data_IF_152272305404
#
_entry.id   IF_152272305404
#
_cell.length_a   1.000
_cell.length_b   1.000
_cell.length_c   1.000
_cell.angle_alpha   90.00
_cell.angle_beta   90.00
_cell.angle_gamma   90.00
#
_symmetry.space_group_name_H-M   'P 1'
#
loop_
_entity.id
_entity.type
_entity.pdbx_description
1 polymer ?
#
# COMPACT_ATOMS: atom_id res chain seq x y z
N UNK A 1 16.66 -18.08 14.29
CA UNK A 1 15.76 -18.17 13.74
C UNK A 1 15.21 -17.51 15.85
N UNK A 2 15.87 -16.79 16.72
CA UNK A 2 15.86 -15.88 17.68
C UNK A 2 14.90 -15.00 17.76
N UNK A 3 14.86 -13.70 16.85
CA UNK A 3 15.04 -12.97 17.17
C UNK A 3 12.73 -12.66 17.01
N UNK A 4 12.61 -13.70 16.70
CA UNK A 4 10.80 -13.31 17.55
C UNK A 4 10.25 -13.94 18.41
N UNK A 5 11.21 -15.01 19.18
CA UNK A 5 10.53 -15.18 20.67
C UNK A 5 11.07 -14.22 21.72
N UNK A 6 12.01 -13.10 21.61
CA UNK A 6 11.96 -11.78 22.58
C UNK A 6 11.42 -10.68 22.55
N UNK A 7 10.58 -10.93 21.28
CA UNK A 7 9.33 -9.98 21.32
C UNK A 7 8.08 -10.23 21.94
N UNK A 8 7.84 -11.28 22.56
CA UNK A 8 6.87 -11.66 23.46
C UNK A 8 7.41 -11.87 24.88
N UNK A 9 8.12 -11.25 25.13
CA UNK A 9 8.92 -10.91 26.83
C UNK A 9 9.24 -9.69 27.06
N UNK A 10 8.89 -8.82 26.00
CA UNK A 10 9.06 -7.62 26.34
C UNK A 10 8.54 -5.77 26.20
N UNK A 11 6.74 -7.06 26.17
CA UNK A 11 5.63 -6.01 25.76
C UNK A 11 5.46 -4.79 24.85
N UNK A 12 5.89 -5.22 23.54
CA UNK A 12 5.78 -4.36 23.10
C UNK A 12 4.78 -3.27 22.49
N UNK A 13 4.94 -2.28 22.51
CA UNK A 13 3.64 -1.45 23.00
C UNK A 13 3.21 -1.76 21.66
N UNK A 14 1.33 -1.67 22.30
CA UNK A 14 0.46 -1.78 20.63
C UNK A 14 0.44 -0.38 20.23
N UNK A 15 1.10 0.45 20.52
CA UNK A 15 1.35 1.77 19.59
C UNK A 15 2.60 2.08 18.94
N UNK A 16 2.55 2.37 17.57
CA UNK A 16 3.61 2.51 16.88
C UNK A 16 4.35 4.06 17.62
N UNK A 17 5.54 4.11 17.40
CA UNK A 17 6.50 5.09 17.90
C UNK A 17 6.93 6.06 16.80
N UNK A 18 7.30 5.77 15.74
CA UNK A 18 7.49 6.72 14.95
C UNK A 18 7.35 6.43 13.74
N UNK A 19 6.20 6.21 13.31
CA UNK A 19 4.78 6.63 12.19
C UNK A 19 4.38 7.86 12.80
N UNK A 20 4.16 8.58 11.94
CA UNK A 20 3.40 10.24 11.86
C UNK A 20 2.46 10.21 10.69
N UNK A 21 2.38 8.97 9.81
CA UNK A 21 1.06 9.40 9.19
C UNK A 21 0.59 8.21 8.55
N UNK A 22 -0.59 7.35 8.63
CA UNK A 22 -1.15 6.34 8.11
C UNK A 22 -2.00 6.85 6.32
N UNK A 23 -1.87 6.10 5.70
CA UNK A 23 -2.77 6.14 4.22
C UNK A 23 -3.05 5.33 3.82
N UNK A 24 -4.52 5.24 3.90
CA UNK A 24 -4.82 3.54 3.51
C UNK A 24 -5.69 3.85 1.83
N UNK A 25 -5.59 3.00 0.89
CA UNK A 25 -5.96 2.83 -0.29
C UNK A 25 -6.97 1.80 -0.03
N UNK A 26 -8.11 1.48 -0.19
CA UNK A 26 -8.85 0.06 -0.37
C UNK A 26 -9.99 0.33 -0.89
N UNK A 27 -10.76 -0.75 -1.57
CA UNK A 27 -12.19 -0.81 -1.74
C UNK A 27 -12.96 -1.04 -0.91
N UNK A 28 -13.94 -0.23 -0.54
CA UNK A 28 -15.23 -0.82 0.70
C UNK A 28 -15.47 -1.60 0.71
N UNK A 29 -15.47 -2.71 0.32
CA UNK A 29 -15.35 -4.47 -0.02
C UNK A 29 -14.50 -5.08 0.66
N UNK A 30 -13.79 -4.16 0.70
CA UNK A 30 -11.99 -5.48 1.33
C UNK A 30 -12.24 -5.27 2.67
N UNK A 31 -12.46 -6.60 3.18
CA UNK A 31 -12.58 -7.05 4.22
C UNK A 31 -11.22 -6.89 5.40
N UNK A 32 -10.55 -6.61 4.71
CA UNK A 32 -9.25 -6.84 5.32
C UNK A 32 -8.56 -5.36 5.77
N UNK A 33 -8.67 -4.55 4.86
CA UNK A 33 -8.95 -2.99 4.78
C UNK A 33 -10.10 -2.33 5.90
N UNK A 34 -11.25 -2.76 5.68
CA UNK A 34 -12.13 -2.14 6.26
C UNK A 34 -11.68 -2.50 8.27
N UNK A 35 -11.90 -4.25 8.61
CA UNK A 35 -11.96 -4.67 9.58
C UNK A 35 -10.53 -3.95 10.42
N UNK A 36 -9.49 -3.93 9.65
CA UNK A 36 -7.85 -3.29 10.09
C UNK A 36 -8.61 -1.58 10.51
N UNK A 37 -9.34 -0.93 9.72
CA UNK A 37 -9.76 0.79 10.23
C UNK A 37 -10.82 0.68 11.22
N UNK A 38 -11.58 -0.03 11.32
CA UNK A 38 -12.77 -0.37 12.30
C UNK A 38 -12.04 -1.15 14.10
N UNK A 39 -11.21 -2.00 14.07
CA UNK A 39 -10.42 -2.22 15.05
C UNK A 39 -9.21 -1.93 15.60
N UNK A 40 -8.33 -1.71 14.48
CA UNK A 40 -7.15 -0.91 15.15
C UNK A 40 -7.09 0.73 15.12
N UNK A 41 -7.65 1.31 13.94
CA UNK A 41 -7.19 2.68 14.07
C UNK A 41 -7.83 3.46 14.73
N UNK A 42 -8.99 3.02 15.61
CA UNK A 42 -9.03 3.98 17.14
C UNK A 42 -8.28 3.34 17.81
N UNK A 43 -7.66 2.71 18.35
CA UNK A 43 -6.73 2.04 19.26
C UNK A 43 -5.40 2.95 18.93
N UNK A 44 -4.93 3.11 17.70
CA UNK A 44 -3.97 3.56 17.01
C UNK A 44 -3.73 5.69 17.60
N UNK A 45 -4.95 6.02 17.56
CA UNK A 45 -5.24 7.37 17.55
C UNK A 45 -4.97 7.69 19.01
N UNK A 46 -5.79 6.35 19.81
CA UNK A 46 -5.80 6.75 21.24
C UNK A 46 -4.48 6.82 22.02
N UNK A 47 -3.46 6.03 21.42
CA UNK A 47 -2.45 5.43 21.96
C UNK A 47 -1.71 6.92 21.13
N UNK A 48 -1.44 7.63 19.61
CA UNK A 48 -0.75 8.61 19.30
C UNK A 48 -2.18 9.66 18.49
N UNK A 49 -2.50 10.83 19.53
CA UNK A 49 -3.49 12.12 19.35
C UNK A 49 -2.97 12.67 18.06
N UNK A 50 -1.21 12.71 17.75
CA UNK A 50 -0.97 13.38 16.84
C UNK A 50 -0.73 12.75 15.47
N UNK A 51 -1.23 11.47 15.01
CA UNK A 51 -1.20 10.01 14.24
C UNK A 51 -2.25 10.48 12.95
N UNK A 52 -1.83 11.27 11.64
CA UNK A 52 -2.51 11.98 10.67
C UNK A 52 -2.92 10.06 10.27
N UNK A 53 -4.29 10.54 10.16
CA UNK A 53 -4.79 8.86 9.04
C UNK A 53 -5.63 10.22 7.96
N UNK A 54 -5.80 9.37 6.28
CA UNK A 54 -6.12 9.57 5.45
C UNK A 54 -6.44 8.21 4.78
N UNK A 55 -8.14 8.38 4.30
CA UNK A 55 -8.40 7.45 3.78
C UNK A 55 -8.81 7.46 2.30
N UNK A 56 -9.00 6.53 1.14
CA UNK A 56 -9.03 6.99 0.15
C UNK A 56 -9.68 5.43 -0.70
N UNK A 57 -11.11 5.53 -0.85
CA UNK A 57 -11.68 4.80 -1.62
C UNK A 57 -11.40 4.30 -2.70
N UNK A 58 -10.83 3.46 -3.40
CA UNK A 58 -10.43 2.67 -4.47
C UNK A 58 -11.90 2.43 -5.30
N UNK A 59 -11.89 2.88 -6.54
CA UNK A 59 -13.35 2.32 -7.07
C UNK A 59 -13.20 1.34 -8.11
N UNK A 60 -13.73 0.31 -7.51
CA UNK A 60 -13.90 -0.88 -8.77
C UNK A 60 -13.83 -0.15 -10.25
N UNK A 61 -12.48 -0.68 -11.01
CA UNK A 61 -12.74 -0.27 -12.53
C UNK A 61 -13.99 -1.80 -12.59
N UNK A 62 -15.19 -1.08 -13.17
CA UNK A 62 -16.16 -2.21 -14.07
C UNK A 62 -14.98 -2.10 -15.07
N UNK A 63 -15.03 -3.69 -15.63
CA UNK A 63 -13.74 -3.84 -16.79
C UNK A 63 -15.30 -3.45 -18.13
N UNK A 64 -15.11 -2.51 -18.86
CA UNK A 64 -15.87 -2.05 -20.00
C UNK A 64 -16.08 -3.32 -20.26
N UNK A 65 -17.02 -4.12 -21.27
CA UNK A 65 -17.15 -5.03 -21.96
C UNK A 65 -16.38 -4.76 -23.22
N UNK A 66 -15.75 -5.22 -23.43
CA UNK A 66 -15.51 -5.11 -25.49
C UNK A 66 -16.23 -4.93 -26.16
N UNK A 67 -16.76 -3.74 -26.55
CA UNK A 67 -17.72 -3.76 -27.69
C UNK A 67 -16.96 -4.53 -29.03
N UNK A 68 -17.76 -6.00 -29.10
CA UNK A 68 -17.65 -6.71 -30.13
C UNK A 68 -18.13 -5.45 -31.48
N UNK A 69 -17.23 -5.14 -31.99
CA UNK A 69 -17.27 -4.25 -33.18
C UNK A 69 -16.11 -4.87 -34.32
N UNK A 70 -16.72 -6.11 -34.89
CA UNK A 70 -16.27 -6.78 -36.49
C UNK A 70 -15.35 -5.95 -37.09
N UNK A 71 -14.62 -7.17 -37.13
CA UNK A 71 -13.18 -6.91 -38.53
C UNK A 71 -14.06 -7.12 -39.87
N UNK A 72 -13.09 -6.32 -40.52
CA UNK A 72 -12.39 -6.77 -41.64
C UNK A 72 -11.43 -6.34 -41.85
N UNK A 73 -10.79 -7.48 -42.74
CA UNK A 73 -9.23 -7.43 -43.24
C UNK A 73 -8.72 -6.54 -44.07
N UNK A 74 -7.67 -6.15 -43.58
CA UNK A 74 -6.75 -6.11 -44.84
C UNK A 74 -5.54 -4.95 -45.38
N UNK A 75 -4.11 -5.45 -45.41
CA UNK A 75 -2.69 -5.26 -45.88
C UNK A 75 -1.86 -4.12 -44.79
N UNK A 76 -0.69 -4.50 -44.73
CA UNK A 76 0.14 -3.45 -44.96
C UNK A 76 0.57 -3.28 -46.46
N UNK A 77 1.76 -2.66 -46.64
CA UNK A 77 3.18 -2.30 -45.81
C UNK A 77 4.00 -1.16 -45.91
N UNK A 78 4.92 -1.21 -44.88
CA UNK A 78 6.44 -0.38 -45.17
C UNK A 78 6.62 0.94 -45.41
N UNK A 79 7.35 1.77 -44.31
CA UNK A 79 8.42 2.61 -44.76
C UNK A 79 9.17 2.53 -43.82
N UNK A 80 10.37 2.74 -44.09
CA UNK A 80 11.47 3.05 -43.01
C UNK A 80 12.26 4.30 -42.41
N UNK A 81 12.98 4.09 -41.48
CA UNK A 81 14.20 5.43 -41.08
C UNK A 81 13.63 6.51 -40.31
N UNK A 82 13.60 6.88 -38.90
CA UNK A 82 14.81 7.38 -38.29
C UNK A 82 15.03 7.84 -36.78
N UNK A 83 16.13 7.64 -36.42
CA UNK A 83 16.83 7.77 -34.73
C UNK A 83 16.06 8.91 -34.33
N UNK A 84 15.62 8.65 -32.73
CA UNK A 84 15.15 9.69 -32.09
C UNK A 84 15.03 8.98 -30.73
N UNK A 85 15.85 9.08 -30.28
CA UNK A 85 16.37 9.13 -28.58
C UNK A 85 15.34 9.80 -27.32
N UNK A 86 14.28 9.25 -27.18
CA UNK A 86 14.06 10.67 -26.05
C UNK A 86 14.08 9.43 -24.61
N UNK A 87 15.43 10.36 -24.14
CA UNK A 87 15.49 9.96 -22.28
C UNK A 87 14.40 11.10 -22.10
N UNK A 88 13.22 10.12 -21.14
CA UNK A 88 12.02 10.40 -20.67
C UNK A 88 11.62 9.59 -19.65
N UNK A 89 11.91 9.37 -19.07
CA UNK A 89 11.24 8.34 -17.61
C UNK A 89 9.89 9.36 -17.14
N UNK A 90 8.98 8.41 -17.81
CA UNK A 90 7.73 8.50 -16.94
C UNK A 90 7.48 7.37 -17.13
N UNK A 91 7.64 6.23 -17.37
CA UNK A 91 6.51 4.91 -17.30
C UNK A 91 6.76 3.90 -16.00
N UNK A 92 5.23 4.40 -15.37
CA UNK A 92 4.79 3.56 -14.30
C UNK A 92 3.15 4.15 -14.90
N UNK A 93 2.58 3.54 -16.09
CA UNK A 93 0.84 3.93 -16.45
C UNK A 93 0.61 2.00 -16.18
N UNK A 94 0.46 2.02 -14.56
CA UNK A 94 0.06 0.86 -14.70
C UNK A 94 -0.47 0.69 -12.97
N UNK A 95 -1.14 1.65 -12.19
CA UNK A 95 -2.06 1.51 -11.06
C UNK A 95 -3.59 0.66 -11.67
N UNK A 96 -3.50 -0.19 -11.93
CA UNK A 96 -4.32 -1.15 -11.58
C UNK A 96 -5.13 -0.78 -10.48
N UNK A 97 -5.63 0.25 -9.89
CA UNK A 97 -5.43 0.59 -8.59
C UNK A 97 -6.00 -0.33 -7.49
N UNK A 98 -4.52 -0.63 -6.75
CA UNK A 98 -4.48 -2.05 -6.12
C UNK A 98 -4.46 -1.67 -4.58
N UNK A 99 -4.93 -2.31 -3.86
CA UNK A 99 -5.15 -1.78 -2.16
C UNK A 99 -3.87 -1.72 -1.85
N UNK A 100 -3.53 -0.45 -1.08
CA UNK A 100 -2.27 -0.86 -0.29
C UNK A 100 -2.35 0.59 1.04
N UNK A 101 -1.30 0.51 1.69
CA UNK A 101 -1.58 0.88 2.91
C UNK A 101 -0.04 2.19 2.82
N UNK A 102 0.03 3.06 3.08
CA UNK A 102 1.34 4.05 3.01
C UNK A 102 1.32 4.20 4.79
N UNK A 103 2.78 4.24 4.65
CA UNK A 103 3.33 4.52 6.15
C UNK A 103 4.11 5.84 6.11
N UNK A 104 4.05 6.74 6.60
CA UNK A 104 4.54 8.21 6.74
C UNK A 104 5.30 7.83 8.11
N UNK A 105 7.21 7.75 8.49
CA UNK A 105 7.69 8.10 9.70
C UNK A 105 8.30 9.25 9.81
N UNK A 106 8.65 9.55 11.02
CA UNK A 106 9.03 10.90 11.41
C UNK A 106 10.59 11.11 11.18
N UNK A 107 11.11 10.48 10.17
CA UNK A 107 12.28 10.38 9.64
C UNK A 107 12.16 10.76 8.20
N UNK A 108 11.29 11.04 7.68
CA UNK A 108 10.24 11.58 6.53
C UNK A 108 10.47 10.35 5.21
N UNK A 109 10.59 9.45 5.81
CA UNK A 109 10.55 7.69 5.13
C UNK A 109 9.45 7.64 5.04
N UNK A 110 9.03 6.86 3.82
CA UNK A 110 7.61 6.46 3.39
C UNK A 110 7.87 4.89 2.95
N UNK A 111 7.00 3.90 3.43
CA UNK A 111 6.89 2.66 3.41
C UNK A 111 5.48 2.13 2.55
N UNK A 112 5.59 1.67 1.50
CA UNK A 112 4.17 1.06 1.42
C UNK A 112 3.95 -0.46 1.63
N UNK A 113 2.54 -0.80 2.06
CA UNK A 113 2.06 -1.96 2.43
C UNK A 113 1.01 -2.48 1.18
N UNK A 114 1.37 -3.43 0.65
CA UNK A 114 0.84 -4.11 -0.38
C UNK A 114 -0.70 -4.63 0.41
N UNK A 115 -1.96 -4.37 0.19
CA UNK A 115 -2.60 -5.10 1.23
C UNK A 115 -3.22 -6.44 0.89
N UNK A 116 -3.12 -6.79 -0.89
CA UNK A 116 -3.44 -8.10 -1.24
C UNK A 116 -2.77 -9.05 -0.77
N UNK A 117 -1.56 -9.05 0.26
CA UNK A 117 -0.26 -10.03 0.95
C UNK A 117 -0.90 -10.65 2.02
N UNK A 118 -2.05 -9.90 2.27
CA UNK A 118 -2.87 -10.00 3.67
C UNK A 118 -4.18 -10.71 3.83
N UNK A 119 -4.28 -11.85 4.90
CA UNK A 119 -5.35 -12.73 4.51
C UNK A 119 -6.23 -11.82 5.85
N UNK A 120 -5.36 -11.22 7.19
CA UNK A 120 -6.10 -10.59 7.98
C UNK A 120 -5.65 -9.32 8.38
N UNK A 121 -6.43 -8.53 8.86
CA UNK A 121 -5.91 -7.63 9.62
C UNK A 121 -5.18 -7.87 11.01
N UNK A 122 -5.23 -8.69 11.38
CA UNK A 122 -3.84 -8.51 12.51
C UNK A 122 -2.72 -8.68 11.63
N UNK A 123 -2.77 -9.27 10.51
CA UNK A 123 -1.26 -9.48 10.25
C UNK A 123 -0.87 -8.45 9.70
N UNK A 124 -1.47 -7.56 9.29
CA UNK A 124 -1.31 -6.00 9.15
C UNK A 124 -1.14 -5.23 9.83
N UNK A 125 -1.86 -5.28 11.26
CA UNK A 125 -1.02 -4.69 12.10
C UNK A 125 -0.03 -5.03 12.82
N UNK A 126 0.32 -6.40 12.48
CA UNK A 126 1.49 -6.66 13.16
C UNK A 126 2.79 -6.74 12.21
N UNK A 127 2.01 -6.52 11.25
CA UNK A 127 3.42 -6.17 9.77
C UNK A 127 3.64 -4.56 10.22
N UNK A 128 2.87 -3.52 10.57
CA UNK A 128 3.19 -1.91 10.60
C UNK A 128 3.85 -1.91 12.31
N UNK A 129 3.34 -2.49 13.32
CA UNK A 129 4.39 -2.67 13.84
C UNK A 129 6.01 -3.39 14.45
N UNK A 130 5.81 -4.12 13.25
CA UNK A 130 6.97 -5.03 13.06
C UNK A 130 8.11 -3.96 12.39
N UNK A 131 7.43 -2.80 10.89
CA UNK A 131 8.22 -1.75 10.35
C UNK A 131 8.44 -0.90 11.27
N UNK A 132 6.95 -0.82 12.00
CA UNK A 132 8.19 0.51 13.19
C UNK A 132 8.97 0.13 14.37
N UNK A 133 9.04 -1.17 14.91
CA UNK A 133 10.53 -1.28 15.68
C UNK A 133 11.78 -1.37 14.85
N UNK A 134 11.53 -1.78 13.49
CA UNK A 134 13.02 -2.06 12.75
C UNK A 134 13.42 -0.76 12.20
N UNK A 135 12.64 0.51 11.93
CA UNK A 135 12.57 1.87 11.95
C UNK A 135 12.90 2.15 13.05
N UNK A 136 12.78 1.91 14.51
CA UNK A 136 13.19 3.10 15.40
C UNK A 136 14.36 1.99 16.23
N UNK A 137 14.69 0.87 15.52
CA UNK A 137 15.93 0.41 15.88
C UNK A 137 17.13 1.37 14.86
N UNK A 138 16.66 1.29 13.72
CA UNK A 138 17.59 1.93 12.66
C UNK A 138 17.91 3.52 12.56
N UNK A 139 16.91 4.21 13.27
CA UNK A 139 17.52 5.66 14.03
C UNK A 139 18.08 5.74 15.63
N UNK A 140 18.63 5.14 16.06
CA UNK A 140 19.29 5.02 17.24
C UNK A 140 20.78 4.53 17.05
#
# INVERSE_FOLDING_TARGET
MARRVERLMLGVPLVPRSIVAIRVTCHQDSKVGMDWMHRFLPMLRYGSPMLEFDFRKLQRAVPEEPKEEAAPESSTPETEDKAQEPEETPEAPVDAAREHMELEFSDGTRQMLNMDLYVSSHQVMQRILDVDAEKTLSAG
#
